data_IF_471198615026
#
_entry.id   IF_471198615026
#
_cell.length_a   1.000
_cell.length_b   1.000
_cell.length_c   1.000
_cell.angle_alpha   90.00
_cell.angle_beta   90.00
_cell.angle_gamma   90.00
#
_symmetry.space_group_name_H-M   'P 1'
#
loop_
_entity.id
_entity.type
_entity.pdbx_description
1 polymer ?
#
# COMPACT_ATOMS: atom_id res chain seq x y z
N UNK A 1 -8.06 -14.13 -9.06
CA UNK A 1 -6.81 -14.72 -8.67
C UNK A 1 -5.61 -14.31 -8.65
N UNK A 2 -5.29 -13.96 -7.35
CA UNK A 2 -3.71 -12.95 -7.10
C UNK A 2 -2.71 -13.78 -8.14
N UNK A 3 -2.27 -13.05 -9.48
CA UNK A 3 -0.76 -13.27 -9.83
C UNK A 3 0.16 -12.90 -9.04
N UNK A 4 1.17 -13.81 -8.44
CA UNK A 4 2.12 -12.81 -7.95
C UNK A 4 2.82 -12.73 -8.95
N UNK A 5 3.34 -11.32 -9.36
CA UNK A 5 4.51 -10.37 -10.26
C UNK A 5 5.82 -11.25 -9.20
N UNK A 6 6.81 -11.38 -10.34
CA UNK A 6 7.92 -11.97 -9.95
C UNK A 6 9.23 -10.88 -9.43
N UNK A 7 10.31 -11.23 -9.17
CA UNK A 7 11.03 -10.44 -7.93
C UNK A 7 10.93 -8.87 -8.32
N UNK A 8 10.35 -8.42 -7.40
CA UNK A 8 10.56 -6.42 -7.08
C UNK A 8 11.98 -6.56 -7.21
N UNK A 9 12.48 -5.62 -8.55
CA UNK A 9 14.02 -5.11 -8.26
C UNK A 9 13.64 -3.60 -7.05
N UNK A 10 14.29 -4.18 -6.28
CA UNK A 10 14.28 -3.00 -5.41
C UNK A 10 15.02 -1.81 -5.88
N UNK A 11 14.51 -1.14 -6.32
CA UNK A 11 15.10 0.50 -6.36
C UNK A 11 15.55 0.95 -5.07
N UNK A 12 16.90 0.70 -5.31
CA UNK A 12 17.66 1.29 -3.91
C UNK A 12 17.56 3.05 -4.73
N UNK A 13 17.20 3.58 -3.67
CA UNK A 13 17.29 5.43 -3.96
C UNK A 13 19.06 6.05 -3.40
N UNK A 14 19.35 6.17 -4.33
CA UNK A 14 20.61 6.68 -4.00
C UNK A 14 20.81 8.53 -3.37
N UNK A 15 20.66 8.34 -2.04
CA UNK A 15 20.66 9.34 -1.32
C UNK A 15 20.42 9.08 0.04
N UNK A 16 21.56 9.48 1.22
CA UNK A 16 21.44 9.11 2.20
C UNK A 16 20.39 10.05 2.80
N UNK A 17 19.26 9.11 4.26
CA UNK A 17 18.54 9.38 5.62
C UNK A 17 19.32 8.06 6.47
N UNK A 18 20.51 8.15 6.66
CA UNK A 18 21.38 7.13 6.88
C UNK A 18 21.09 7.26 8.53
N UNK A 19 20.42 8.15 9.35
CA UNK A 19 20.54 8.22 10.70
C UNK A 19 18.63 8.22 11.21
N UNK A 20 17.93 7.14 10.59
CA UNK A 20 16.74 6.94 11.21
C UNK A 20 17.13 5.20 11.59
N UNK A 21 17.32 5.01 12.74
CA UNK A 21 17.08 3.68 12.76
C UNK A 21 15.75 3.11 12.92
N UNK A 22 15.87 2.59 12.06
CA UNK A 22 14.46 1.69 11.85
C UNK A 22 13.46 2.20 12.07
N UNK A 23 13.01 3.42 12.16
CA UNK A 23 12.03 4.00 12.83
C UNK A 23 10.88 5.09 12.13
N UNK A 24 10.87 3.97 10.33
CA UNK A 24 10.38 4.07 9.73
C UNK A 24 9.56 2.95 9.21
N UNK A 25 8.37 3.03 8.28
CA UNK A 25 7.91 1.91 7.62
C UNK A 25 7.64 2.08 6.29
N UNK A 26 7.49 1.33 5.24
CA UNK A 26 6.76 1.75 4.38
C UNK A 26 5.38 1.26 4.18
N UNK A 27 4.78 2.22 3.63
CA UNK A 27 3.24 1.82 3.31
C UNK A 27 3.12 1.61 1.62
N UNK A 28 2.72 0.57 1.08
CA UNK A 28 1.88 0.17 -0.14
C UNK A 28 0.78 0.09 -0.65
N UNK A 29 0.28 0.75 -1.69
CA UNK A 29 -1.23 0.70 -1.77
C UNK A 29 -1.34 0.55 -3.17
N UNK A 30 -2.12 -0.70 -3.05
CA UNK A 30 -2.50 -0.73 -4.70
C UNK A 30 -4.45 -0.54 -4.89
N UNK A 31 -5.19 -0.44 -6.14
CA UNK A 31 -6.19 -0.25 -6.30
C UNK A 31 -6.35 -1.24 -7.21
N UNK A 32 -7.81 -1.74 -7.02
CA UNK A 32 -8.75 -2.64 -8.12
C UNK A 32 -9.91 -1.91 -8.65
N UNK A 33 -9.96 -1.92 -10.03
CA UNK A 33 -11.27 -1.41 -10.08
C UNK A 33 -12.12 -2.20 -11.70
N UNK A 34 -13.37 -2.83 -10.71
CA UNK A 34 -14.21 -4.15 -11.12
C UNK A 34 -14.92 -3.14 -11.88
N UNK A 35 -15.00 -2.95 -14.12
CA UNK A 35 -15.47 -1.78 -14.55
C UNK A 35 -17.54 -2.90 -14.66
N UNK A 36 -17.24 -3.90 -14.48
CA UNK A 36 -18.99 -4.59 -14.87
C UNK A 36 -19.75 -3.96 -13.38
N UNK A 37 -19.20 -3.91 -12.19
CA UNK A 37 -20.22 -3.77 -11.42
C UNK A 37 -20.11 -2.25 -10.35
N UNK A 38 -18.71 -1.54 -11.79
CA UNK A 38 -18.65 0.04 -10.79
C UNK A 38 -17.87 -0.31 -9.59
N UNK A 39 -17.60 -1.30 -8.94
CA UNK A 39 -16.99 -1.67 -7.34
C UNK A 39 -15.40 -1.13 -7.66
N UNK A 40 -14.59 -0.75 -6.74
CA UNK A 40 -13.62 -0.57 -6.15
C UNK A 40 -12.76 -1.39 -5.51
N UNK A 41 -11.56 -1.67 -4.54
CA UNK A 41 -11.19 -2.16 -3.76
C UNK A 41 -9.54 -1.61 -3.63
N UNK A 42 -9.04 -1.48 -2.23
CA UNK A 42 -7.33 -0.93 -2.29
C UNK A 42 -7.15 -2.18 -1.95
N UNK A 43 -6.00 -2.44 -1.44
CA UNK A 43 -5.37 -3.37 -1.03
C UNK A 43 -3.82 -2.74 0.11
N UNK A 44 -3.45 -3.14 1.04
CA UNK A 44 -2.50 -1.90 1.44
C UNK A 44 -1.39 -3.29 2.01
N UNK A 45 -0.12 -2.97 2.11
CA UNK A 45 0.62 -3.66 2.61
C UNK A 45 2.03 -2.60 4.01
N UNK A 46 1.86 -3.14 4.60
CA UNK A 46 2.47 -2.68 5.70
C UNK A 46 4.00 -3.06 5.81
N UNK A 47 5.58 -2.76 5.91
CA UNK A 47 6.31 -3.34 5.83
C UNK A 47 7.58 -2.56 6.47
N UNK A 48 8.41 -3.17 7.35
CA UNK A 48 9.71 -2.39 8.28
C UNK A 48 10.79 -1.80 7.06
N UNK A 49 11.36 -1.28 7.97
CA UNK A 49 12.39 -0.36 6.94
C UNK A 49 13.73 -1.84 6.68
N UNK A 50 13.93 -3.03 6.34
CA UNK A 50 14.45 -3.95 6.18
C UNK A 50 13.39 -4.49 4.96
N UNK A 51 12.10 -4.28 4.55
CA UNK A 51 11.41 -4.61 3.78
C UNK A 51 10.32 -6.02 4.35
N UNK A 52 10.68 -6.56 5.67
CA UNK A 52 10.16 -7.57 5.94
C UNK A 52 8.64 -7.26 6.18
N UNK A 53 7.25 -8.12 5.93
CA UNK A 53 5.98 -7.83 5.75
C UNK A 53 5.88 -7.63 7.75
N UNK A 54 4.65 -6.68 7.71
CA UNK A 54 4.68 -6.54 9.33
C UNK A 54 3.12 -7.09 9.30
N UNK A 55 2.16 -6.26 8.51
CA UNK A 55 0.60 -6.63 8.50
C UNK A 55 0.41 -6.28 6.93
N UNK A 56 -1.32 -6.58 6.50
CA UNK A 56 -1.82 -6.05 5.03
C UNK A 56 -3.55 -6.40 5.85
N UNK A 57 -3.80 -4.95 4.87
CA UNK A 57 -5.43 -4.74 4.80
C UNK A 57 -5.99 -4.49 3.52
N UNK A 58 -7.24 -5.03 3.80
CA UNK A 58 -7.97 -4.64 2.10
C UNK A 58 -9.27 -3.96 2.85
N UNK A 59 -9.64 -2.94 1.81
CA UNK A 59 -11.28 -1.96 1.99
C UNK A 59 -11.52 -2.64 0.62
N UNK A 60 -13.18 -2.81 0.57
CA UNK A 60 -13.64 -3.10 0.10
C UNK A 60 -14.10 -1.35 -0.62
N UNK A 61 -14.45 -0.91 -1.40
CA UNK A 61 -14.89 0.56 -1.71
C UNK A 61 -16.02 -0.06 -2.66
N UNK A 62 -17.45 0.79 -2.34
CA UNK A 62 -18.38 0.48 -3.19
C UNK A 62 -18.55 1.74 -4.78
N UNK A 63 -19.57 1.87 -5.48
CA UNK A 63 -19.49 2.52 -6.08
C UNK A 63 -18.42 3.93 -6.42
N UNK A 64 -17.25 4.06 -6.39
CA UNK A 64 -16.09 5.02 -6.06
C UNK A 64 -15.19 4.78 -7.12
N UNK A 65 -15.13 5.71 -7.62
CA UNK A 65 -13.88 5.93 -8.69
C UNK A 65 -12.12 5.34 -8.36
N UNK A 66 -11.70 5.04 -9.67
CA UNK A 66 -10.29 4.17 -8.98
C UNK A 66 -9.06 5.22 -8.23
N UNK A 67 -9.90 7.30 -8.50
CA UNK A 67 -9.12 7.71 -7.68
C UNK A 67 -9.59 7.81 -6.40
N UNK A 68 -10.56 7.65 -6.02
CA UNK A 68 -10.90 7.88 -4.61
C UNK A 68 -10.44 6.84 -4.02
N UNK A 69 -10.35 5.51 -4.57
CA UNK A 69 -10.32 4.47 -3.93
C UNK A 69 -8.66 3.75 -3.69
N UNK A 70 -7.89 4.98 -3.86
CA UNK A 70 -6.13 5.55 -3.76
C UNK A 70 -6.12 6.05 -2.65
N UNK A 71 -7.14 7.67 -3.03
CA UNK A 71 -7.07 8.48 -1.87
C UNK A 71 -7.35 8.06 -0.43
N UNK A 72 -8.45 7.22 -0.59
CA UNK A 72 -8.93 6.18 0.68
C UNK A 72 -8.23 5.83 1.37
N UNK A 73 -7.51 4.35 0.88
CA UNK A 73 -6.37 3.72 0.99
C UNK A 73 -5.05 4.49 1.38
N UNK A 74 -4.70 5.77 1.31
CA UNK A 74 -3.71 6.62 1.69
C UNK A 74 -3.75 6.69 2.99
N UNK A 75 -5.11 7.37 3.09
CA UNK A 75 -5.75 8.38 4.18
C UNK A 75 -5.91 7.14 5.05
N UNK A 76 -6.28 5.88 4.75
CA UNK A 76 -6.64 4.72 6.36
C UNK A 76 -4.92 3.84 6.92
N UNK A 77 -4.61 4.35 5.58
CA UNK A 77 -3.61 4.13 5.90
C UNK A 77 -2.11 4.56 7.02
N UNK A 78 -2.69 5.75 6.40
CA UNK A 78 -2.15 7.10 7.66
C UNK A 78 -2.59 6.69 8.92
N UNK A 79 -3.86 6.39 8.72
CA UNK A 79 -4.57 6.51 10.48
C UNK A 79 -3.97 5.80 11.15
N UNK A 80 -4.01 4.17 10.41
CA UNK A 80 -3.38 2.93 11.30
C UNK A 80 -2.21 2.70 11.85
N UNK A 81 -0.97 4.00 11.00
CA UNK A 81 -0.04 4.20 11.09
C UNK A 81 0.47 5.28 12.60
N UNK A 82 -0.77 5.98 12.68
CA UNK A 82 0.05 7.79 13.08
C UNK A 82 -0.94 7.08 14.85
N UNK A 83 -2.26 5.89 15.08
CA UNK A 83 -2.41 5.47 16.31
C UNK A 83 -1.78 4.83 16.62
#
# INVERSE_FOLDING_TARGET
MMTARGPTRSFQDPSSCSNLNGNWVYLNTDGSLRLENDSASAGQIVRDHVGNWIFGFNRFLETYSVFDAKLWGILDGLDILID
#
